data_IF_230197507659
#
_entry.id   IF_230197507659
#
_cell.length_a   1.000
_cell.length_b   1.000
_cell.length_c   1.000
_cell.angle_alpha   90.00
_cell.angle_beta   90.00
_cell.angle_gamma   90.00
#
_symmetry.space_group_name_H-M   'P 1'
#
loop_
_entity.id
_entity.type
_entity.pdbx_description
1 polymer ?
#
# COMPACT_ATOMS: atom_id res chain seq x y z
N UNK A 1 -11.50 18.88 -7.14
CA UNK A 1 -12.75 18.74 -6.82
C UNK A 1 -12.91 17.82 -5.43
N UNK A 2 -13.93 18.56 -4.86
CA UNK A 2 -15.09 17.72 -3.49
C UNK A 2 -16.15 17.85 -3.66
N UNK A 3 -16.58 16.78 -3.36
CA UNK A 3 -18.26 16.65 -3.49
C UNK A 3 -18.38 17.23 -1.96
N UNK A 4 -19.81 18.07 -1.54
CA UNK A 4 -20.24 18.10 -0.12
C UNK A 4 -21.95 17.91 -0.56
N UNK A 5 -22.42 16.64 -0.12
CA UNK A 5 -23.40 17.03 0.31
C UNK A 5 -25.08 17.03 -1.02
N UNK A 6 -24.35 16.22 -2.46
CA UNK A 6 -24.92 16.32 -3.80
C UNK A 6 -24.69 17.50 -4.52
N UNK A 7 -23.40 18.42 -3.92
CA UNK A 7 -22.66 19.48 -4.80
C UNK A 7 -21.20 19.15 -4.82
N UNK A 8 -20.67 19.24 -6.12
CA UNK A 8 -19.30 19.15 -6.46
C UNK A 8 -18.65 20.49 -6.84
N UNK A 9 -17.52 20.59 -5.45
CA UNK A 9 -16.62 22.00 -5.80
C UNK A 9 -15.57 21.38 -6.29
N UNK A 10 -15.32 22.74 -7.51
CA UNK A 10 -13.61 22.28 -8.16
C UNK A 10 -12.51 23.33 -7.41
N UNK A 11 -11.79 22.23 -7.22
CA UNK A 11 -10.22 22.99 -6.58
C UNK A 11 -8.98 22.46 -7.71
N UNK A 12 -8.01 23.31 -7.93
CA UNK A 12 -6.97 23.06 -8.21
C UNK A 12 -6.56 22.43 -9.88
N UNK A 13 -7.11 23.26 -10.65
CA UNK A 13 -7.15 23.60 -11.65
C UNK A 13 -4.75 23.66 -12.65
N UNK A 14 -4.42 23.04 -13.20
CA UNK A 14 -3.01 23.28 -13.44
C UNK A 14 -2.99 23.94 -14.48
N UNK A 15 -2.07 24.80 -15.18
CA UNK A 15 -1.51 25.15 -16.16
C UNK A 15 0.26 25.09 -16.26
N UNK A 16 0.03 24.49 -17.57
CA UNK A 16 1.51 24.53 -18.09
C UNK A 16 1.92 25.52 -19.33
N UNK A 17 3.14 26.30 -19.13
CA UNK A 17 3.31 27.10 -20.46
C UNK A 17 3.41 26.01 -21.75
N UNK A 18 2.61 26.62 -22.85
CA UNK A 18 2.64 25.97 -23.87
C UNK A 18 3.79 25.40 -24.98
N UNK A 19 4.77 25.83 -24.78
CA UNK A 19 6.21 26.43 -25.28
C UNK A 19 7.25 25.39 -24.63
N UNK A 20 7.25 26.31 -23.29
CA UNK A 20 8.02 25.67 -22.21
C UNK A 20 8.22 24.38 -21.11
N UNK A 21 6.98 23.62 -20.97
CA UNK A 21 6.29 22.81 -20.10
C UNK A 21 6.74 23.14 -18.93
N UNK A 22 7.11 24.21 -18.90
CA UNK A 22 7.22 24.85 -17.35
C UNK A 22 6.27 25.08 -16.37
N UNK A 23 6.19 24.65 -15.27
CA UNK A 23 4.89 25.15 -14.20
C UNK A 23 4.45 26.29 -14.44
N UNK A 24 3.41 26.88 -14.83
CA UNK A 24 3.14 28.31 -14.60
C UNK A 24 2.41 29.09 -13.24
N UNK A 25 2.55 29.96 -12.13
CA UNK A 25 1.70 30.42 -11.22
C UNK A 25 0.58 30.39 -11.60
N UNK A 26 -0.27 29.31 -11.58
CA UNK A 26 -1.28 29.40 -11.88
C UNK A 26 -2.69 30.43 -11.06
N UNK A 27 -2.93 30.33 -9.81
CA UNK A 27 -3.15 31.51 -9.25
C UNK A 27 -2.77 32.44 -9.74
N UNK A 28 -1.57 33.55 -10.54
CA UNK A 28 -1.79 34.64 -10.76
C UNK A 28 -2.24 34.67 -12.39
N UNK A 29 -2.28 33.53 -13.18
CA UNK A 29 -2.72 33.58 -14.36
C UNK A 29 -4.45 33.30 -14.40
N UNK A 30 -4.88 32.54 -13.58
CA UNK A 30 -6.67 32.33 -13.30
C UNK A 30 -6.75 33.83 -12.80
N UNK A 31 -6.53 34.66 -11.70
CA UNK A 31 -7.17 36.25 -11.25
C UNK A 31 -6.91 36.87 -12.54
N UNK A 32 -5.80 37.25 -13.33
CA UNK A 32 -5.51 37.92 -14.13
C UNK A 32 -6.51 37.76 -15.70
N UNK A 33 -6.24 36.54 -16.23
CA UNK A 33 -7.29 36.48 -17.42
C UNK A 33 -8.64 35.20 -17.50
N UNK A 34 -8.18 34.45 -16.46
CA UNK A 34 -9.35 33.27 -16.41
C UNK A 34 -9.55 32.37 -17.43
N UNK A 35 -10.21 31.05 -17.16
CA UNK A 35 -9.82 29.97 -18.76
C UNK A 35 -11.68 30.04 -18.81
N UNK A 36 -12.30 30.15 -20.14
CA UNK A 36 -13.43 29.92 -20.51
C UNK A 36 -13.63 28.22 -20.27
N UNK A 37 -14.56 28.32 -19.16
CA UNK A 37 -14.82 27.08 -18.74
C UNK A 37 -16.16 26.33 -18.75
N UNK A 38 -16.40 25.19 -19.29
CA UNK A 38 -17.86 24.38 -19.65
C UNK A 38 -17.83 23.13 -18.86
N UNK A 39 -18.63 22.85 -18.06
CA UNK A 39 -19.03 21.43 -17.49
C UNK A 39 -20.24 20.96 -17.84
N UNK A 40 -20.49 19.93 -18.33
CA UNK A 40 -21.78 19.10 -18.68
C UNK A 40 -21.48 17.90 -18.07
N UNK A 41 -23.41 17.40 -17.59
CA UNK A 41 -22.85 16.13 -16.97
C UNK A 41 -23.36 15.32 -17.93
N UNK A 42 -23.09 13.69 -17.54
CA UNK A 42 -23.27 12.84 -17.84
C UNK A 42 -22.67 12.76 -19.73
N UNK A 43 -21.20 13.14 -19.72
CA UNK A 43 -20.67 13.32 -21.14
C UNK A 43 -21.10 14.65 -21.82
N UNK A 44 -21.12 14.21 -23.01
CA UNK A 44 -21.23 15.34 -24.47
C UNK A 44 -22.59 15.51 -24.34
N UNK A 45 -23.92 14.50 -23.95
CA UNK A 45 -25.26 14.34 -24.37
C UNK A 45 -25.51 15.11 -22.79
N UNK A 46 -25.13 15.79 -21.92
CA UNK A 46 -25.96 15.87 -20.51
C UNK A 46 -25.92 17.50 -20.14
N UNK A 47 -26.57 17.69 -19.49
CA UNK A 47 -26.97 19.46 -19.56
C UNK A 47 -25.68 20.23 -19.07
N UNK A 48 -25.72 21.39 -19.30
CA UNK A 48 -24.49 22.42 -18.80
C UNK A 48 -24.87 22.80 -17.40
N UNK A 49 -23.59 22.42 -16.58
CA UNK A 49 -24.27 23.21 -15.21
C UNK A 49 -23.12 24.05 -15.12
N UNK A 50 -22.30 24.19 -16.01
CA UNK A 50 -21.16 25.70 -15.77
C UNK A 50 -20.96 25.82 -17.33
N UNK A 51 -21.06 27.17 -17.70
CA UNK A 51 -20.64 27.45 -18.99
C UNK A 51 -20.32 28.80 -18.64
N UNK A 52 -18.93 29.63 -18.40
CA UNK A 52 -18.27 30.88 -18.34
C UNK A 52 -17.45 30.84 -17.75
N UNK A 53 -16.58 32.29 -17.78
CA UNK A 53 -15.20 32.19 -17.20
C UNK A 53 -14.91 31.94 -15.48
N UNK A 54 -14.01 30.97 -15.76
CA UNK A 54 -13.59 30.61 -14.06
C UNK A 54 -12.29 31.19 -14.34
N UNK A 55 -12.32 31.71 -13.15
CA UNK A 55 -11.23 32.60 -12.35
C UNK A 55 -10.81 31.89 -11.09
N UNK A 56 -11.00 30.77 -10.62
CA UNK A 56 -10.44 29.90 -9.30
C UNK A 56 -11.44 29.88 -8.62
N UNK A 57 -12.34 30.45 -8.76
CA UNK A 57 -13.52 30.30 -7.40
C UNK A 57 -13.82 29.15 -7.55
N UNK A 58 -14.39 28.51 -6.05
CA UNK A 58 -14.97 27.57 -5.85
C UNK A 58 -16.69 27.38 -6.77
N UNK A 59 -16.81 26.87 -8.06
CA UNK A 59 -17.93 25.75 -8.22
C UNK A 59 -18.33 25.29 -7.42
N UNK A 60 -20.20 25.62 -7.63
CA UNK A 60 -20.92 24.34 -6.91
C UNK A 60 -22.14 24.23 -7.75
N UNK A 61 -22.31 22.68 -8.26
CA UNK A 61 -23.36 22.48 -8.96
C UNK A 61 -24.00 21.02 -8.34
N UNK A 62 -25.34 20.81 -9.01
CA UNK A 62 -25.53 19.58 -8.75
C UNK A 62 -25.17 18.29 -8.92
N UNK A 63 -25.03 17.33 -8.79
CA UNK A 63 -24.15 15.86 -9.05
C UNK A 63 -24.83 15.32 -10.26
N UNK A 64 -24.28 14.57 -10.76
CA UNK A 64 -24.52 13.71 -12.09
C UNK A 64 -25.10 12.98 -11.74
N UNK A 65 -26.09 12.03 -12.31
CA UNK A 65 -27.16 11.24 -11.93
C UNK A 65 -25.54 9.66 -12.16
N UNK A 66 -24.76 9.63 -13.19
CA UNK A 66 -23.46 9.45 -13.35
C UNK A 66 -22.63 9.27 -12.46
N UNK A 67 -22.26 10.48 -12.11
CA UNK A 67 -20.91 11.19 -11.24
C UNK A 67 -19.75 11.28 -12.75
N UNK A 68 -20.11 11.86 -13.98
CA UNK A 68 -19.50 11.80 -14.79
C UNK A 68 -19.92 12.93 -15.35
N UNK A 69 -18.06 13.63 -15.86
CA UNK A 69 -18.24 15.08 -15.98
C UNK A 69 -17.75 15.22 -17.62
N UNK A 70 -18.46 16.22 -18.61
CA UNK A 70 -17.13 16.09 -19.62
C UNK A 70 -17.13 18.10 -19.68
N UNK A 71 -16.15 17.97 -19.40
CA UNK A 71 -15.05 19.43 -19.00
C UNK A 71 -14.25 19.60 -20.07
N UNK A 72 -14.67 21.09 -20.39
CA UNK A 72 -14.17 21.56 -21.68
C UNK A 72 -13.83 22.94 -21.44
N UNK A 73 -12.31 23.16 -21.87
CA UNK A 73 -11.27 24.52 -21.74
C UNK A 73 -11.50 25.35 -22.85
N UNK A 74 -11.40 26.57 -22.77
CA UNK A 74 -10.76 27.43 -24.02
C UNK A 74 -9.97 27.99 -24.02
N UNK A 75 -8.87 27.86 -24.60
CA UNK A 75 -7.35 28.85 -24.21
C UNK A 75 -7.86 30.12 -24.83
N UNK A 76 -6.61 31.21 -24.71
CA UNK A 76 -6.76 32.14 -25.36
C UNK A 76 -7.02 32.06 -26.82
N UNK A 77 -6.25 31.73 -27.18
CA UNK A 77 -6.18 31.69 -28.65
C UNK A 77 -7.27 30.62 -29.49
N UNK A 78 -8.46 30.64 -28.58
CA UNK A 78 -9.65 29.70 -29.01
C UNK A 78 -9.58 28.23 -29.16
N UNK A 79 -8.27 27.48 -28.84
CA UNK A 79 -8.23 26.12 -28.69
C UNK A 79 -8.79 25.54 -27.75
N UNK A 80 -9.45 24.45 -28.05
CA UNK A 80 -10.49 23.66 -26.98
C UNK A 80 -9.95 22.25 -26.93
N UNK A 81 -9.95 22.17 -25.47
CA UNK A 81 -9.49 20.76 -24.90
C UNK A 81 -10.69 20.06 -24.06
N UNK A 82 -10.62 19.02 -23.96
CA UNK A 82 -11.99 17.88 -23.34
C UNK A 82 -11.43 17.20 -22.74
N UNK A 83 -11.61 16.84 -21.68
CA UNK A 83 -11.55 15.56 -21.12
C UNK A 83 -13.26 14.77 -20.13
N UNK A 84 -12.91 13.92 -19.93
CA UNK A 84 -14.38 13.02 -18.99
C UNK A 84 -13.72 13.07 -17.96
N UNK A 85 -14.08 13.73 -16.76
CA UNK A 85 -14.21 13.17 -15.35
C UNK A 85 -15.08 12.06 -14.75
N UNK A 86 -14.87 11.14 -14.21
CA UNK A 86 -15.45 10.04 -13.85
C UNK A 86 -15.15 10.40 -12.34
N UNK A 87 -16.19 10.50 -11.58
CA UNK A 87 -16.05 10.62 -10.33
C UNK A 87 -16.77 9.42 -9.14
N UNK A 88 -17.46 8.27 -10.10
CA UNK A 88 -18.06 7.16 -9.32
C UNK A 88 -17.29 6.68 -8.36
N UNK A 89 -15.88 6.76 -9.45
CA UNK A 89 -14.27 6.20 -8.89
C UNK A 89 -14.23 6.76 -7.19
N UNK A 90 -14.15 7.98 -7.26
CA UNK A 90 -13.55 8.63 -6.32
C UNK A 90 -14.53 9.16 -5.48
N UNK A 91 -15.62 8.70 -5.66
CA UNK A 91 -17.03 8.50 -4.45
C UNK A 91 -17.41 7.54 -4.07
N UNK A 92 -17.23 6.57 -3.84
CA UNK A 92 -17.28 4.96 -3.28
C UNK A 92 -16.68 5.03 -2.26
N UNK A 93 -17.52 5.28 -1.16
CA UNK A 93 -17.12 5.24 -0.12
C UNK A 93 -15.96 3.67 0.67
N UNK A 94 -14.99 3.63 1.22
CA UNK A 94 -14.22 2.64 1.14
C UNK A 94 -13.54 2.17 2.40
N UNK A 95 -13.88 1.42 3.37
CA UNK A 95 -12.55 1.72 4.85
C UNK A 95 -11.54 0.84 5.01
N UNK A 96 -10.62 1.25 4.90
CA UNK A 96 -9.49 0.69 5.16
C UNK A 96 -9.06 0.30 6.15
N UNK A 97 -9.62 -1.11 6.75
CA UNK A 97 -8.85 -1.38 8.06
C UNK A 97 -8.48 -2.66 8.15
N UNK A 98 -7.38 -2.91 9.01
CA UNK A 98 -6.65 -4.61 9.04
C UNK A 98 -6.47 -4.86 10.81
N UNK A 99 -6.34 -6.03 10.91
CA UNK A 99 -5.93 -6.58 11.97
C UNK A 99 -4.56 -7.22 12.61
N UNK A 100 -3.94 -7.07 13.20
CA UNK A 100 -2.47 -7.51 13.78
C UNK A 100 -2.71 -8.14 14.79
N UNK A 101 -1.94 -9.35 15.20
CA UNK A 101 -1.93 -9.98 16.30
C UNK A 101 -0.99 -9.37 17.29
N UNK A 102 -1.30 -8.99 18.88
CA UNK A 102 -0.05 -8.87 19.49
C UNK A 102 0.13 -9.77 20.65
N UNK A 103 1.15 -10.20 21.64
CA UNK A 103 1.16 -11.21 22.56
C UNK A 103 0.66 -12.69 22.72
N UNK A 104 0.49 -13.50 23.35
CA UNK A 104 0.35 -14.90 23.36
C UNK A 104 -0.82 -15.17 23.96
N UNK A 105 -1.20 -15.74 23.30
CA UNK A 105 -2.36 -16.76 24.17
C UNK A 105 -2.08 -16.97 26.23
N UNK A 106 -3.00 -16.90 26.98
CA UNK A 106 -4.08 -16.48 26.85
C UNK A 106 -4.75 -15.08 26.96
N UNK A 107 -3.58 -14.12 26.89
CA UNK A 107 -3.22 -12.69 27.11
C UNK A 107 -3.25 -11.82 25.60
N UNK A 108 -3.26 -12.52 24.88
CA UNK A 108 -3.13 -11.96 23.46
C UNK A 108 -4.13 -11.20 23.61
N UNK A 109 -4.21 -9.87 22.11
CA UNK A 109 -4.78 -9.02 21.66
C UNK A 109 -4.46 -8.75 19.78
N UNK A 110 -5.34 -7.87 20.10
CA UNK A 110 -5.77 -7.44 18.30
C UNK A 110 -5.28 -6.52 18.53
N UNK A 111 -4.35 -5.51 17.36
CA UNK A 111 -4.37 -4.20 17.30
C UNK A 111 -5.11 -3.79 16.25
N UNK A 112 -5.69 -3.21 15.90
CA UNK A 112 -6.99 -2.90 15.01
C UNK A 112 -6.51 -1.55 14.45
N UNK A 113 -5.89 -1.75 13.10
CA UNK A 113 -5.57 -0.45 12.74
C UNK A 113 -6.57 0.27 11.33
N UNK A 114 -7.30 1.63 11.92
CA UNK A 114 -8.27 1.62 11.09
C UNK A 114 -7.76 3.10 10.22
N UNK A 115 -8.05 3.47 8.91
CA UNK A 115 -7.51 4.88 8.34
C UNK A 115 -8.60 5.48 7.82
N UNK A 116 -8.73 6.77 7.60
CA UNK A 116 -9.71 7.45 6.49
C UNK A 116 -9.36 7.39 5.05
N UNK A 117 -10.28 7.52 4.36
CA UNK A 117 -10.09 7.16 2.94
C UNK A 117 -11.26 7.95 2.20
N UNK A 118 -10.80 7.98 0.95
CA UNK A 118 -11.76 8.24 -0.13
C UNK A 118 -12.95 7.99 -0.32
N UNK A 119 -14.00 9.26 -0.33
CA UNK A 119 -14.98 9.21 -1.01
C UNK A 119 -16.18 9.23 -0.10
N UNK A 120 -15.26 10.16 1.29
CA UNK A 120 -16.02 10.03 1.99
C UNK A 120 -16.45 11.84 2.66
N UNK A 121 -16.64 12.97 3.08
CA UNK A 121 -16.85 13.62 3.33
C UNK A 121 -16.25 13.96 4.80
N UNK A 122 -15.35 14.91 5.07
CA UNK A 122 -14.57 14.99 6.37
C UNK A 122 -15.64 16.29 7.12
N UNK A 123 -16.30 15.87 8.29
CA UNK A 123 -15.70 15.12 9.83
C UNK A 123 -16.30 13.37 9.17
N UNK A 124 -15.53 12.61 9.53
CA UNK A 124 -16.09 10.81 9.38
C UNK A 124 -16.20 10.74 10.23
N UNK A 125 -17.35 10.28 11.52
CA UNK A 125 -17.76 9.62 11.86
C UNK A 125 -17.20 8.29 11.90
N UNK A 126 -16.84 7.15 12.99
CA UNK A 126 -16.23 5.91 12.97
C UNK A 126 -16.87 5.32 13.80
N UNK A 127 -17.07 4.06 13.72
CA UNK A 127 -17.77 2.66 15.36
C UNK A 127 -17.03 1.57 14.95
N UNK A 128 -16.50 1.22 15.86
CA UNK A 128 -16.29 -0.49 15.61
C UNK A 128 -17.07 -1.27 16.95
N UNK A 129 -17.53 -2.22 16.50
CA UNK A 129 -18.27 -3.34 17.03
C UNK A 129 -18.12 -4.14 17.27
N UNK A 130 -17.62 -5.39 18.53
CA UNK A 130 -17.02 -6.40 18.55
C UNK A 130 -18.48 -7.09 17.94
N UNK A 131 -18.30 -8.17 17.10
CA UNK A 131 -19.76 -8.51 16.45
C UNK A 131 -20.37 -9.80 17.17
N UNK A 132 -19.52 -10.40 18.05
CA UNK A 132 -19.82 -11.42 18.96
C UNK A 132 -20.72 -10.69 20.49
N UNK A 133 -20.08 -9.86 20.88
CA UNK A 133 -20.79 -9.51 22.00
C UNK A 133 -21.54 -8.45 21.87
N UNK A 134 -21.61 -7.45 20.71
CA UNK A 134 -22.27 -6.34 20.43
C UNK A 134 -21.60 -5.00 20.74
N UNK A 135 -20.87 -5.41 21.95
CA UNK A 135 -20.15 -4.15 22.42
C UNK A 135 -19.42 -3.15 21.51
N UNK A 136 -19.09 -2.03 21.56
CA UNK A 136 -18.59 -0.43 20.79
C UNK A 136 -16.90 -0.88 21.77
N UNK A 137 -16.11 -0.78 20.80
CA UNK A 137 -15.01 -1.10 21.40
C UNK A 137 -14.24 0.19 20.86
N UNK A 138 -14.68 1.42 19.94
CA UNK A 138 -14.22 2.11 20.40
C UNK A 138 -15.05 3.18 19.30
N UNK A 139 -15.27 4.36 18.97
CA UNK A 139 -16.08 5.54 18.18
C UNK A 139 -14.70 6.42 18.02
N UNK A 140 -15.11 7.41 17.16
CA UNK A 140 -14.03 8.70 16.93
C UNK A 140 -14.79 9.56 15.84
N UNK A 141 -14.17 10.47 15.54
CA UNK A 141 -14.07 10.98 14.23
C UNK A 141 -12.46 11.52 13.45
N UNK A 142 -12.69 11.18 12.47
CA UNK A 142 -11.56 11.82 11.44
C UNK A 142 -12.11 13.02 10.69
N UNK A 143 -11.02 13.72 10.94
CA UNK A 143 -10.97 15.49 10.41
C UNK A 143 -10.43 15.34 9.29
N UNK A 144 -9.41 14.26 8.56
CA UNK A 144 -8.92 14.63 7.26
C UNK A 144 -9.12 13.54 6.73
N UNK A 145 -8.44 13.52 5.51
CA UNK A 145 -7.80 12.41 4.48
C UNK A 145 -6.25 11.98 5.33
N UNK A 146 -6.34 10.49 5.13
CA UNK A 146 -5.23 9.63 5.64
C UNK A 146 -4.87 9.98 7.29
N UNK A 147 -6.09 10.09 8.31
CA UNK A 147 -6.18 9.68 9.42
C UNK A 147 -5.96 8.51 9.63
N UNK A 148 -5.25 8.30 10.90
CA UNK A 148 -5.12 6.67 11.33
C UNK A 148 -5.84 7.06 12.68
N UNK A 149 -6.13 5.67 13.33
CA UNK A 149 -6.26 5.21 14.54
C UNK A 149 -6.52 3.98 14.98
N UNK A 150 -5.57 3.41 15.76
CA UNK A 150 -5.22 2.51 16.13
C UNK A 150 -5.81 1.99 17.36
N UNK A 151 -6.65 1.11 17.73
CA UNK A 151 -6.78 0.15 18.79
C UNK A 151 -6.47 -0.74 19.09
N UNK A 152 -6.33 -1.41 20.20
CA UNK A 152 -5.97 -2.28 21.25
C UNK A 152 -7.46 -3.23 21.47
N UNK A 153 -7.92 -4.27 20.70
CA UNK A 153 -9.16 -4.57 20.87
C UNK A 153 -9.10 -6.11 21.23
N UNK A 154 -9.91 -7.02 21.76
CA UNK A 154 -9.87 -8.66 22.21
C UNK A 154 -9.19 -9.28 21.16
N UNK A 155 -9.50 -10.65 21.01
CA UNK A 155 -9.41 -11.53 19.47
C UNK A 155 -10.63 -11.61 19.29
N UNK A 156 -11.07 -11.42 18.23
CA UNK A 156 -12.44 -11.48 17.53
C UNK A 156 -12.93 -10.84 16.26
N UNK A 157 -13.63 -10.92 15.93
CA UNK A 157 -14.36 -10.56 13.88
C UNK A 157 -14.93 -9.10 15.07
N UNK A 158 -14.75 -8.09 13.65
CA UNK A 158 -15.34 -6.36 13.82
C UNK A 158 -16.06 -5.55 12.81
N UNK A 159 -17.26 -5.30 13.23
CA UNK A 159 -17.57 -4.48 12.24
C UNK A 159 -17.10 -3.18 12.30
N UNK A 160 -17.03 -2.63 11.42
CA UNK A 160 -16.62 -1.02 11.45
C UNK A 160 -17.43 -0.29 10.58
N UNK A 161 -17.58 0.82 11.21
CA UNK A 161 -19.31 1.68 9.69
C UNK A 161 -18.24 3.07 10.40
N UNK A 162 -18.51 4.04 9.03
CA UNK A 162 -18.21 5.19 9.01
C UNK A 162 -19.47 5.84 8.44
N UNK A 163 -19.70 7.12 8.85
CA UNK A 163 -20.79 8.41 8.56
C UNK A 163 -19.99 9.04 8.08
N UNK A 164 -20.67 9.82 7.43
CA UNK A 164 -19.71 11.46 7.10
C UNK A 164 -20.77 12.48 7.17
N UNK A 165 -20.44 14.04 7.33
CA UNK A 165 -21.39 14.66 7.80
C UNK A 165 -22.69 14.44 7.12
N UNK A 166 -23.13 13.82 5.17
CA UNK A 166 -23.74 14.24 4.12
C UNK A 166 -24.23 12.95 4.70
N UNK A 167 -23.99 12.07 5.44
CA UNK A 167 -24.89 10.77 5.78
C UNK A 167 -24.58 9.85 4.80
N UNK A 168 -23.67 9.56 4.15
CA UNK A 168 -23.34 8.46 3.43
C UNK A 168 -22.90 7.65 4.60
N UNK A 169 -23.10 6.35 4.30
CA UNK A 169 -23.19 5.30 5.35
C UNK A 169 -22.47 4.27 4.50
N UNK A 170 -21.04 3.40 5.13
CA UNK A 170 -20.30 2.29 4.27
C UNK A 170 -20.03 1.78 5.88
N UNK A 171 -19.91 0.04 5.70
CA UNK A 171 -19.25 -0.64 7.22
C UNK A 171 -18.11 -1.78 5.90
N UNK A 172 -17.48 -2.14 6.91
CA UNK A 172 -16.64 -3.17 6.96
C UNK A 172 -16.58 -4.45 7.65
N UNK A 173 -16.72 -5.41 7.13
CA UNK A 173 -16.36 -6.41 8.48
C UNK A 173 -15.04 -7.21 8.46
N UNK A 174 -14.50 -7.36 9.19
CA UNK A 174 -12.78 -7.65 9.63
C UNK A 174 -13.16 -9.23 10.30
N UNK A 175 -13.31 -10.33 9.52
CA UNK A 175 -13.26 -11.74 10.51
C UNK A 175 -11.92 -11.84 11.69
N UNK A 176 -12.65 -12.67 13.05
CA UNK A 176 -11.40 -13.40 13.62
C UNK A 176 -10.46 -13.95 12.56
N UNK A 177 -9.31 -13.51 12.80
CA UNK A 177 -8.00 -13.66 12.05
C UNK A 177 -8.09 -15.45 12.41
N UNK A 178 -8.00 -16.02 13.68
CA UNK A 178 -8.18 -17.15 14.13
C UNK A 178 -8.61 -17.89 13.35
N UNK A 179 -9.65 -17.91 12.56
CA UNK A 179 -10.72 -18.82 11.37
C UNK A 179 -9.92 -18.71 10.09
N UNK A 180 -8.18 -18.07 10.05
CA UNK A 180 -8.12 -18.40 8.63
C UNK A 180 -6.46 -18.90 9.16
N UNK A 181 -6.93 -20.45 8.90
CA UNK A 181 -5.55 -21.32 9.08
C UNK A 181 -4.05 -20.73 8.59
N UNK A 182 -2.75 -20.88 8.79
CA UNK A 182 -2.28 -19.84 8.93
C UNK A 182 -1.36 -20.92 7.56
N UNK A 183 -0.59 -19.97 6.43
CA UNK A 183 0.24 -20.70 5.27
C UNK A 183 1.49 -19.61 5.25
N UNK A 184 2.68 -20.38 4.48
CA UNK A 184 3.90 -19.64 4.42
C UNK A 184 4.30 -19.91 2.90
N UNK A 185 4.44 -18.64 2.75
CA UNK A 185 4.88 -18.69 0.95
C UNK A 185 5.89 -17.71 0.73
N UNK A 186 6.66 -17.73 -0.37
CA UNK A 186 7.53 -16.94 -0.57
C UNK A 186 6.97 -15.51 -1.23
N UNK A 187 7.20 -14.26 -0.77
CA UNK A 187 6.74 -13.25 -1.31
C UNK A 187 7.46 -12.75 -2.28
N UNK A 188 8.58 -12.87 -2.03
CA UNK A 188 10.00 -12.21 -3.06
C UNK A 188 10.88 -12.99 -3.67
N UNK A 189 11.47 -13.60 -4.56
CA UNK A 189 12.95 -13.93 -4.85
C UNK A 189 13.56 -12.52 -5.29
N UNK A 190 15.22 -12.28 -5.02
CA UNK A 190 15.95 -11.50 -5.35
C UNK A 190 17.11 -11.52 -5.39
N UNK A 191 18.10 -11.08 -6.21
CA UNK A 191 19.42 -10.66 -6.52
C UNK A 191 20.66 -9.88 -6.01
N UNK A 192 19.85 -8.49 -5.70
CA UNK A 192 20.37 -7.75 -5.21
C UNK A 192 19.86 -6.76 -4.19
N UNK A 193 19.30 -7.38 -2.87
CA UNK A 193 19.28 -6.32 -2.07
C UNK A 193 20.92 -6.37 -1.13
N UNK A 194 21.11 -5.18 -0.68
CA UNK A 194 22.20 -5.12 0.22
C UNK A 194 21.39 -4.27 1.06
N UNK A 195 21.32 -4.90 2.43
CA UNK A 195 20.79 -3.98 3.89
C UNK A 195 20.51 -5.29 4.76
N UNK A 196 19.27 -5.55 5.34
CA UNK A 196 19.26 -5.64 6.25
C UNK A 196 19.35 -7.20 6.27
N UNK A 197 19.25 -8.42 5.31
CA UNK A 197 19.93 -8.80 4.62
C UNK A 197 20.72 -9.26 4.20
N UNK A 198 22.07 -9.79 4.40
CA UNK A 198 23.28 -9.90 3.73
C UNK A 198 23.50 -10.55 2.12
N UNK A 199 24.42 -9.53 1.55
CA UNK A 199 24.76 -9.87 0.12
C UNK A 199 24.47 -11.68 -0.38
N UNK A 200 24.45 -11.79 -1.67
CA UNK A 200 24.97 -12.82 -2.07
C UNK A 200 25.96 -13.04 -2.52
N UNK A 201 26.55 -14.34 -1.90
CA UNK A 201 27.88 -14.43 -2.58
C UNK A 201 28.39 -16.24 -2.52
N UNK A 202 26.95 -17.06 -2.67
CA UNK A 202 27.12 -18.13 -3.36
C UNK A 202 26.30 -18.22 -4.27
N UNK A 203 26.90 -18.80 -5.52
CA UNK A 203 26.58 -19.19 -7.11
C UNK A 203 25.63 -20.18 -6.85
N UNK A 204 24.92 -20.25 -7.28
CA UNK A 204 23.21 -21.04 -7.78
C UNK A 204 21.90 -20.28 -6.55
N UNK A 205 22.67 -19.48 -5.16
CA UNK A 205 21.64 -18.98 -4.02
C UNK A 205 21.09 -17.66 -5.06
N UNK A 206 19.82 -17.63 -3.84
CA UNK A 206 19.51 -16.77 -4.34
C UNK A 206 18.77 -15.79 -2.68
N UNK A 207 18.33 -14.28 -2.93
CA UNK A 207 18.09 -14.04 -1.54
C UNK A 207 16.23 -14.32 -1.78
N UNK A 208 15.77 -14.73 -0.42
CA UNK A 208 13.91 -15.26 -0.54
C UNK A 208 13.78 -14.60 1.15
N UNK A 209 12.09 -13.24 0.75
CA UNK A 209 11.16 -12.96 1.41
C UNK A 209 10.14 -13.95 1.43
N UNK A 210 9.91 -14.58 2.83
CA UNK A 210 8.62 -15.23 3.04
C UNK A 210 7.84 -13.97 4.11
N UNK A 211 6.85 -14.75 4.03
CA UNK A 211 5.76 -13.86 4.11
C UNK A 211 4.38 -15.05 4.81
N UNK A 212 3.61 -14.88 5.84
CA UNK A 212 2.29 -15.52 6.02
C UNK A 212 0.82 -14.59 5.58
N UNK A 213 0.13 -15.70 5.18
CA UNK A 213 -1.34 -15.41 4.97
C UNK A 213 -1.71 -16.46 6.28
N UNK A 214 -3.13 -15.97 6.59
CA UNK A 214 -3.99 -16.43 7.93
C UNK A 214 -3.66 -15.81 9.29
N UNK A 215 -3.48 -16.39 10.60
CA UNK A 215 -3.12 -15.79 11.62
C UNK A 215 -1.94 -17.06 12.07
N UNK A 216 -1.17 -15.89 12.55
CA UNK A 216 0.15 -17.05 13.34
C UNK A 216 0.21 -16.02 14.78
N UNK A 217 -0.11 -16.36 16.04
CA UNK A 217 0.35 -15.84 17.11
C UNK A 217 1.67 -15.01 17.30
N UNK A 218 1.68 -13.85 17.86
CA UNK A 218 2.65 -13.17 17.93
C UNK A 218 3.83 -12.84 16.62
N UNK A 219 3.09 -12.86 15.80
CA UNK A 219 3.91 -12.92 14.66
C UNK A 219 5.37 -12.19 14.74
N UNK A 220 5.38 -11.23 15.20
CA UNK A 220 6.39 -10.17 15.03
C UNK A 220 7.51 -10.61 16.33
N UNK A 221 7.19 -11.77 17.05
CA UNK A 221 8.17 -12.08 17.85
C UNK A 221 8.86 -14.01 17.65
N UNK A 222 8.09 -13.85 16.77
CA UNK A 222 8.00 -15.94 15.94
C UNK A 222 10.10 -15.42 15.50
N UNK A 223 9.87 -16.81 15.50
CA UNK A 223 11.39 -17.23 15.09
C UNK A 223 11.08 -17.99 13.86
N UNK A 224 11.90 -17.82 12.90
CA UNK A 224 12.14 -18.89 11.88
C UNK A 224 13.01 -19.36 11.20
N UNK A 225 13.17 -20.87 11.41
CA UNK A 225 14.58 -21.33 11.12
C UNK A 225 14.06 -22.81 9.78
N UNK A 226 15.15 -22.60 9.07
CA UNK A 226 15.03 -23.65 8.16
C UNK A 226 15.47 -25.14 8.73
N UNK A 227 14.81 -25.98 8.69
CA UNK A 227 15.18 -27.62 9.33
C UNK A 227 15.31 -28.48 8.41
N UNK A 228 14.75 -27.90 7.26
CA UNK A 228 15.51 -29.18 6.22
C UNK A 228 15.62 -28.34 5.21
N UNK A 229 16.20 -28.58 3.98
CA UNK A 229 16.25 -28.21 2.58
C UNK A 229 17.96 -28.20 1.85
N UNK A 230 18.08 -27.97 0.70
CA UNK A 230 19.63 -27.96 -0.08
C UNK A 230 20.12 -26.83 0.65
N UNK A 231 20.01 -25.90 1.55
CA UNK A 231 21.03 -25.24 1.87
C UNK A 231 20.22 -24.20 3.13
N UNK A 232 21.03 -23.37 3.80
CA UNK A 232 20.85 -22.77 5.02
C UNK A 232 20.01 -23.65 6.41
N UNK A 233 20.46 -24.92 6.48
CA UNK A 233 19.83 -25.77 7.53
C UNK A 233 20.24 -25.19 9.27
N UNK A 234 19.37 -25.07 9.60
CA UNK A 234 19.95 -24.54 11.09
C UNK A 234 19.48 -23.29 11.32
N UNK A 235 19.96 -22.36 9.71
CA UNK A 235 19.88 -20.57 10.23
C UNK A 235 18.58 -20.07 10.17
N UNK A 236 18.20 -19.22 11.20
CA UNK A 236 16.88 -18.52 11.27
C UNK A 236 17.24 -17.69 10.39
N UNK A 237 15.88 -16.74 10.43
CA UNK A 237 15.82 -15.97 9.02
C UNK A 237 15.42 -14.53 9.53
N UNK A 238 16.26 -13.94 8.72
CA UNK A 238 16.31 -11.90 9.68
C UNK A 238 14.80 -11.59 9.45
N UNK A 239 14.18 -10.93 10.00
CA UNK A 239 12.88 -9.98 9.89
C UNK A 239 13.34 -8.72 9.40
N UNK A 240 12.53 -8.89 8.32
CA UNK A 240 12.49 -7.48 7.40
C UNK A 240 11.63 -6.06 8.31
N UNK A 241 10.11 -6.48 7.67
CA UNK A 241 9.58 -5.40 8.24
C UNK A 241 8.34 -6.25 8.68
N UNK A 242 7.02 -6.03 9.20
CA UNK A 242 6.00 -6.65 9.71
C UNK A 242 5.94 -7.92 9.43
N UNK A 243 4.87 -9.01 8.89
CA UNK A 243 5.17 -10.69 8.53
C UNK A 243 6.10 -11.02 7.28
N UNK A 244 7.12 -10.35 6.96
CA UNK A 244 8.38 -10.73 6.52
C UNK A 244 9.38 -11.40 6.84
N UNK A 245 10.29 -12.63 6.24
CA UNK A 245 11.18 -12.93 7.16
C UNK A 245 12.02 -13.20 6.05
N UNK A 246 13.40 -13.20 5.95
CA UNK A 246 14.69 -13.74 4.76
C UNK A 246 15.50 -14.46 5.12
N UNK A 247 15.95 -15.09 4.07
CA UNK A 247 17.22 -16.00 3.69
C UNK A 247 18.44 -14.82 3.04
N UNK A 248 19.71 -15.45 2.96
CA UNK A 248 20.50 -14.62 1.75
C UNK A 248 21.42 -16.19 1.11
N UNK A 249 21.07 -16.82 0.42
CA UNK A 249 22.20 -17.59 -0.56
C UNK A 249 21.14 -18.97 -0.79
N UNK A 250 20.01 -18.40 -0.43
CA UNK A 250 19.29 -19.80 -0.48
C UNK A 250 19.11 -20.47 -1.98
N UNK A 251 19.66 -21.91 -2.27
CA UNK A 251 19.63 -23.03 -3.43
C UNK A 251 18.14 -23.18 -3.60
N UNK A 252 18.37 -23.45 -4.89
CA UNK A 252 16.94 -24.07 -4.92
C UNK A 252 16.28 -25.48 -4.83
N UNK A 253 14.81 -25.94 -4.55
CA UNK A 253 14.69 -27.12 -3.80
C UNK A 253 13.49 -26.88 -3.13
N UNK A 254 13.41 -27.87 -2.48
CA UNK A 254 11.94 -27.96 -1.52
C UNK A 254 13.05 -28.06 -0.38
N UNK A 255 12.31 -27.29 1.03
CA UNK A 255 12.46 -26.88 2.34
C UNK A 255 11.37 -27.29 3.07
N UNK A 256 11.88 -27.34 4.64
CA UNK A 256 10.82 -27.11 5.95
C UNK A 256 11.61 -26.38 6.42
N UNK A 257 10.60 -25.10 6.65
CA UNK A 257 10.64 -24.12 7.83
C UNK A 257 9.95 -24.20 9.04
N UNK A 258 10.72 -24.52 9.91
CA UNK A 258 10.05 -24.79 11.70
C UNK A 258 10.05 -23.18 11.56
N UNK A 259 8.65 -22.29 12.20
CA UNK A 259 8.11 -21.57 13.15
C UNK A 259 7.62 -21.89 14.37
N UNK A 260 8.64 -21.13 14.99
CA UNK A 260 8.20 -20.99 16.68
C UNK A 260 7.79 -20.05 16.88
N UNK A 261 5.96 -19.96 17.84
CA UNK A 261 5.84 -18.38 18.04
C UNK A 261 5.07 -18.73 19.06
N UNK A 262 5.24 -18.31 20.67
CA UNK A 262 4.13 -18.17 21.47
C UNK A 262 4.69 -19.33 22.48
N UNK A 263 5.90 -20.63 21.48
CA UNK A 263 6.22 -21.43 22.25
C UNK A 263 5.25 -23.04 21.81
N UNK A 264 4.84 -22.68 20.26
CA UNK A 264 4.15 -23.22 19.34
C UNK A 264 5.18 -23.62 18.10
N UNK A 265 5.88 -24.65 18.02
CA UNK A 265 6.40 -25.17 16.61
C UNK A 265 5.66 -25.70 15.26
N UNK A 266 5.59 -24.99 14.50
CA UNK A 266 5.00 -25.37 13.44
C UNK A 266 5.86 -25.52 12.21
N UNK A 267 5.58 -26.74 11.36
CA UNK A 267 6.36 -26.15 9.93
C UNK A 267 5.45 -26.41 8.64
N UNK A 268 6.07 -25.76 8.02
CA UNK A 268 5.96 -25.22 6.64
C UNK A 268 6.56 -25.58 5.40
N UNK A 269 5.97 -26.29 4.69
CA UNK A 269 6.71 -26.67 3.12
C UNK A 269 6.61 -25.50 2.19
N UNK A 270 7.87 -24.83 1.77
CA UNK A 270 8.14 -23.84 0.84
C UNK A 270 9.02 -24.68 -0.65
N UNK A 271 8.77 -24.03 -1.89
CA UNK A 271 9.76 -24.72 -2.97
C UNK A 271 10.21 -23.78 -3.41
N UNK A 272 11.56 -23.05 -3.24
CA UNK A 272 12.41 -22.56 -3.81
C UNK A 272 13.22 -22.95 -4.95
N UNK A 273 12.55 -21.98 -6.48
CA UNK A 273 12.78 -22.72 -7.57
C UNK A 273 13.93 -21.86 -8.24
N UNK A 274 15.12 -22.23 -9.16
CA UNK A 274 15.72 -21.33 -10.00
C UNK A 274 15.00 -20.62 -10.75
N UNK A 275 15.72 -19.35 -10.92
CA UNK A 275 14.87 -18.12 -11.62
C UNK A 275 15.75 -17.05 -12.13
N UNK A 276 15.60 -16.37 -12.76
CA UNK A 276 16.31 -15.03 -12.80
C UNK A 276 17.24 -14.49 -12.38
N UNK A 277 17.08 -14.52 -10.56
CA UNK A 277 16.97 -14.01 -9.21
C UNK A 277 18.54 -14.99 -8.97
N UNK A 278 18.83 -16.06 -8.92
CA UNK A 278 19.26 -17.13 -8.61
C UNK A 278 21.21 -16.09 -9.16
N UNK A 279 21.80 -16.20 -8.32
CA UNK A 279 23.36 -15.65 -8.74
C UNK A 279 24.23 -16.86 -9.51
N UNK A 280 23.73 -16.35 -10.78
CA UNK A 280 24.91 -17.38 -11.69
C UNK A 280 26.58 -16.71 -12.06
N UNK A 281 26.95 -15.89 -10.79
CA UNK A 281 28.45 -15.91 -11.09
C UNK A 281 29.22 -15.57 -9.96
N UNK A 282 29.94 -16.20 -9.38
CA UNK A 282 30.77 -15.17 -8.25
C UNK A 282 32.09 -15.14 -8.25
N UNK A 283 32.00 -13.79 -8.54
CA UNK A 283 33.19 -13.25 -8.19
C UNK A 283 34.08 -13.05 -7.19
N UNK A 284 35.49 -13.39 -7.01
CA UNK A 284 36.42 -13.18 -5.75
C UNK A 284 37.58 -12.46 -6.43
N UNK A 285 38.04 -11.85 -5.20
CA UNK A 285 39.14 -10.64 -5.96
C UNK A 285 40.10 -10.87 -4.54
N UNK A 286 40.94 -11.38 -5.17
CA UNK A 286 42.38 -11.44 -3.98
C UNK A 286 43.06 -9.96 -4.63
N UNK A 287 43.05 -9.06 -3.74
CA UNK A 287 44.30 -8.15 -3.62
C UNK A 287 45.60 -7.95 -2.41
N UNK A 288 46.54 -8.40 -3.44
CA UNK A 288 47.92 -8.21 -2.52
C UNK A 288 48.72 -7.16 -2.47
N UNK A 289 48.97 -6.55 -1.72
CA UNK A 289 49.99 -5.04 -1.51
C UNK A 289 50.82 -5.53 -1.15
N UNK A 290 51.98 -4.03 -1.63
CA UNK A 290 53.17 -4.05 -1.42
C UNK A 290 53.82 -3.29 -0.66
N UNK A 291 54.20 -2.96 0.66
CA UNK A 291 54.20 -1.55 0.74
C UNK A 291 55.31 -0.20 0.42
N UNK A 292 56.00 -0.86 -0.97
CA UNK A 292 56.41 0.41 -1.74
C UNK A 292 55.65 0.80 -2.65
N UNK A 293 54.42 1.17 -2.68
CA UNK A 293 53.50 1.69 -3.04
C UNK A 293 52.80 0.64 -4.19
N UNK A 294 52.74 -0.39 -4.56
CA UNK A 294 51.95 -1.30 -5.64
C UNK A 294 51.38 -2.05 -5.25
N UNK A 295 50.19 -2.66 -5.98
CA UNK A 295 49.78 -4.10 -5.90
C UNK A 295 48.65 -4.62 -6.80
N UNK A 296 48.54 -6.05 -6.78
CA UNK A 296 47.31 -6.93 -7.92
C UNK A 296 46.23 -6.63 -7.26
N UNK A 297 45.09 -6.91 -8.08
CA UNK A 297 44.07 -7.46 -7.88
C UNK A 297 43.90 -8.33 -8.80
N UNK A 298 43.54 -9.94 -8.30
CA UNK A 298 43.06 -10.74 -9.46
C UNK A 298 41.69 -11.18 -9.19
N UNK A 299 41.33 -10.73 -10.07
CA UNK A 299 39.58 -11.20 -10.22
C UNK A 299 39.58 -12.00 -10.86
N UNK A 300 38.96 -13.56 -10.52
CA UNK A 300 38.70 -14.86 -10.80
C UNK A 300 37.17 -15.41 -10.92
N UNK A 301 36.50 -15.32 -12.32
CA UNK A 301 35.24 -15.33 -12.80
C UNK A 301 35.12 -16.97 -12.74
N UNK A 302 34.82 -17.46 -12.13
CA UNK A 302 34.21 -18.99 -11.57
C UNK A 302 33.19 -18.84 -12.48
N UNK A 303 33.14 -19.48 -14.00
CA UNK A 303 32.38 -19.95 -15.04
C UNK A 303 31.91 -21.58 -14.75
N UNK A 304 30.83 -21.42 -14.30
CA UNK A 304 29.42 -22.42 -14.55
C UNK A 304 27.97 -22.43 -15.56
#
# INVERSE_FOLDING_TARGET
MRSACGEISLSGVTAYDAITKGGINFETFLASTGIKLKIQHDGSSGTAVYDGIFKGETLTFAESSTGKYLVTTVNACGEQYQYILDYKIQLTPEISANLSSQGCPPSESLTLLISSTRGFMYPVEYSVVNQASGEVVGTGVFNNYGETVSLNVPVGSYKITHTDACGVYSERILDNPKNTAPSLAITHSLNSVCGIIPPLTQTGGQQIYVGFRGYVPDLDNATLTIVSGPSNVGVKAVRLQANRYGWTNVLSGNYVISVESCGVITNYNITVRDNRNTLRQSLSSQGTSVCSGGGNITSTRCAF
#
